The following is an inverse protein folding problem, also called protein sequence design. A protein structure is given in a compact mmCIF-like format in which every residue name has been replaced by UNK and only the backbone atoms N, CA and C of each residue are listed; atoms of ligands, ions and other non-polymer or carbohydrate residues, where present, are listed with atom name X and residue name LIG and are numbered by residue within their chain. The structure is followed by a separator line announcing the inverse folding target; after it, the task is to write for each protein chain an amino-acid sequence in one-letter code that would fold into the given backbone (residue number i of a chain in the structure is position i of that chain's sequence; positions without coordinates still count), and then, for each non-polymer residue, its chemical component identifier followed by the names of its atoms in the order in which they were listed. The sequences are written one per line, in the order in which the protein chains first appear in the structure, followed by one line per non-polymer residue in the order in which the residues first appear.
data_IF_954397060688
#
_entry.id   IF_954397060688
#
_cell.length_a   1.000
_cell.length_b   1.000
_cell.length_c   1.000
_cell.angle_alpha   90.00
_cell.angle_beta   90.00
_cell.angle_gamma   90.00
#
_symmetry.space_group_name_H-M   'P 1'
#
loop_
_entity.id
_entity.type
_entity.pdbx_description
1 polymer ?
#
# COMPACT_ATOMS: atom_id res chain seq x y z
N UNK A 1 -47.55 32.33 -5.72
CA UNK A 1 -47.43 30.72 -5.47
C UNK A 1 -47.51 30.47 -3.83
N UNK A 2 -47.75 29.78 -3.33
CA UNK A 2 -48.17 29.23 -1.90
C UNK A 2 -46.89 28.35 -1.71
N UNK A 3 -45.84 28.85 -0.55
CA UNK A 3 -44.50 28.07 -0.39
C UNK A 3 -45.07 26.64 0.26
N UNK A 4 -44.13 25.84 0.63
CA UNK A 4 -44.61 24.72 1.93
C UNK A 4 -43.75 25.56 2.76
N UNK A 5 -44.35 25.39 3.87
CA UNK A 5 -44.23 26.16 5.38
C UNK A 5 -43.96 24.41 5.90
N UNK A 6 -42.86 24.95 7.05
CA UNK A 6 -42.35 23.92 7.54
C UNK A 6 -42.91 23.96 9.17
N UNK A 7 -42.81 22.85 9.73
CA UNK A 7 -43.69 22.96 11.22
C UNK A 7 -42.76 23.92 12.18
N UNK A 8 -43.12 24.52 12.79
CA UNK A 8 -42.55 25.21 14.00
C UNK A 8 -41.91 25.10 14.72
N UNK A 9 -40.50 25.09 14.78
CA UNK A 9 -39.32 24.72 15.46
C UNK A 9 -39.52 24.73 17.30
N UNK A 10 -40.74 25.47 17.62
CA UNK A 10 -41.13 25.50 19.07
C UNK A 10 -42.04 24.96 19.45
N UNK A 11 -42.90 24.24 18.87
CA UNK A 11 -43.93 22.88 18.56
C UNK A 11 -43.51 21.96 19.22
N UNK A 12 -43.91 21.76 20.43
CA UNK A 12 -43.78 20.73 21.18
C UNK A 12 -44.23 19.24 20.74
N UNK A 13 -43.62 18.49 20.44
CA UNK A 13 -44.02 17.04 19.78
C UNK A 13 -43.99 15.98 20.90
N UNK A 14 -45.10 15.57 21.24
CA UNK A 14 -44.60 14.25 21.65
C UNK A 14 -44.64 12.85 20.30
N UNK A 15 -43.55 12.13 20.66
CA UNK A 15 -43.00 11.51 19.47
C UNK A 15 -43.08 9.99 20.41
N UNK A 16 -44.28 8.90 19.89
CA UNK A 16 -44.39 7.48 20.86
C UNK A 16 -43.93 6.33 19.73
N UNK A 17 -42.64 7.00 19.31
CA UNK A 17 -41.55 6.21 18.45
C UNK A 17 -40.41 5.27 18.93
N UNK A 18 -40.29 3.87 18.95
CA UNK A 18 -39.05 3.81 19.28
C UNK A 18 -37.48 4.05 18.30
N UNK A 19 -36.62 3.86 18.78
CA UNK A 19 -35.10 4.29 18.03
C UNK A 19 -34.72 3.35 16.41
N UNK A 20 -35.64 2.59 16.72
CA UNK A 20 -35.57 1.31 15.88
C UNK A 20 -36.44 1.67 14.74
N UNK A 21 -38.10 2.74 15.14
CA UNK A 21 -38.79 2.59 14.27
C UNK A 21 -38.75 3.38 13.36
N UNK A 22 -37.54 4.57 13.57
CA UNK A 22 -36.77 5.49 12.67
C UNK A 22 -36.08 5.07 11.97
N UNK A 23 -35.24 4.20 12.04
CA UNK A 23 -34.71 3.39 11.29
C UNK A 23 -35.09 2.54 10.23
N UNK A 24 -34.67 2.76 8.87
CA UNK A 24 -35.67 2.21 7.63
C UNK A 24 -35.01 1.08 7.66
N UNK A 25 -35.58 -0.77 7.82
CA UNK A 25 -35.26 -1.98 7.44
C UNK A 25 -34.20 -2.27 6.72
N UNK A 26 -33.93 -1.66 5.30
CA UNK A 26 -33.24 -1.36 4.48
C UNK A 26 -32.00 -0.62 4.53
N UNK A 27 -31.83 0.26 5.83
CA UNK A 27 -30.76 0.67 5.90
C UNK A 27 -29.50 0.01 6.64
N UNK A 28 -28.21 0.50 5.70
CA UNK A 28 -26.85 -0.53 6.11
C UNK A 28 -26.57 -0.47 6.77
N UNK A 29 -27.22 0.35 8.23
CA UNK A 29 -26.58 0.40 9.56
C UNK A 29 -26.56 -0.78 10.52
N UNK A 30 -27.68 -1.93 9.69
CA UNK A 30 -28.40 -3.09 10.44
C UNK A 30 -27.56 -3.93 10.00
N UNK A 31 -26.75 -3.84 8.87
CA UNK A 31 -25.89 -4.66 8.42
C UNK A 31 -24.35 -4.64 9.73
N UNK A 32 -24.06 -3.42 9.57
CA UNK A 32 -23.00 -3.45 10.09
C UNK A 32 -23.20 -3.84 11.26
N UNK A 33 -24.23 -3.57 12.07
CA UNK A 33 -24.46 -4.21 13.80
C UNK A 33 -24.75 -5.96 13.41
N UNK A 34 -25.15 -6.31 12.50
CA UNK A 34 -25.11 -7.87 12.50
C UNK A 34 -24.25 -8.29 12.66
N UNK A 35 -23.08 -7.77 11.55
CA UNK A 35 -20.85 -7.92 11.43
C UNK A 35 -20.75 -8.30 12.56
N UNK A 36 -20.88 -7.47 13.37
CA UNK A 36 -19.90 -6.78 14.16
C UNK A 36 -20.92 -7.63 15.70
N UNK A 37 -21.96 -7.88 16.01
CA UNK A 37 -22.24 -8.98 16.76
C UNK A 37 -21.60 -10.19 16.23
N UNK A 38 -21.90 -10.80 14.98
CA UNK A 38 -21.44 -12.23 14.67
C UNK A 38 -19.68 -12.27 14.79
N UNK A 39 -18.93 -11.44 15.54
CA UNK A 39 -17.47 -11.24 15.45
C UNK A 39 -17.65 -11.78 16.68
N UNK A 40 -16.14 -12.52 17.73
CA UNK A 40 -15.58 -12.89 18.41
C UNK A 40 -14.56 -12.22 18.78
N UNK A 41 -14.69 -11.14 18.99
CA UNK A 41 -13.38 -10.02 19.06
C UNK A 41 -12.49 -10.12 20.08
N UNK A 42 -12.68 -10.95 20.92
CA UNK A 42 -11.27 -11.61 21.50
C UNK A 42 -10.35 -12.29 20.88
N UNK A 43 -10.93 -13.05 20.07
CA UNK A 43 -10.21 -13.64 18.97
C UNK A 43 -9.79 -12.95 18.08
N UNK A 44 -10.06 -12.06 17.83
CA UNK A 44 -9.99 -10.64 17.04
C UNK A 44 -8.73 -10.06 17.05
N UNK A 45 -8.35 -9.87 18.55
CA UNK A 45 -7.19 -9.60 19.27
C UNK A 45 -7.68 -8.22 19.83
N UNK A 46 -9.04 -7.75 20.25
CA UNK A 46 -9.75 -6.75 20.24
C UNK A 46 -9.37 -6.69 21.95
N UNK A 47 -8.65 -5.60 22.47
CA UNK A 47 -8.06 -5.51 24.45
C UNK A 47 -9.47 -5.47 24.87
N UNK A 48 -9.48 -6.21 25.44
CA UNK A 48 -10.86 -5.87 27.07
C UNK A 48 -10.34 -5.32 28.01
N UNK A 49 -11.34 -4.05 28.39
CA UNK A 49 -10.90 -3.30 29.34
C UNK A 49 -10.97 -4.01 30.82
N UNK A 50 -10.67 -4.73 31.78
CA UNK A 50 -11.03 -5.03 33.14
C UNK A 50 -10.85 -3.46 33.54
N UNK A 51 -11.80 -3.07 33.90
CA UNK A 51 -12.49 -1.74 34.69
C UNK A 51 -11.44 -2.26 36.06
N UNK A 52 -10.79 -0.91 35.83
CA UNK A 52 -10.30 -0.57 37.64
C UNK A 52 -11.54 -0.16 38.48
N UNK A 53 -11.75 -0.83 39.51
CA UNK A 53 -12.95 -0.93 40.53
C UNK A 53 -12.97 1.23 41.10
N UNK A 54 -12.60 2.40 40.23
CA UNK A 54 -12.68 3.42 40.56
C UNK A 54 -12.25 4.00 39.10
N UNK A 55 -13.21 5.07 38.35
CA UNK A 55 -13.57 5.34 37.34
C UNK A 55 -14.78 4.99 36.43
N UNK A 56 -14.73 6.07 35.21
CA UNK A 56 -16.04 5.45 34.37
C UNK A 56 -15.69 4.10 33.71
N UNK A 57 -17.28 3.72 33.66
CA UNK A 57 -17.36 2.54 32.76
C UNK A 57 -16.66 2.44 31.34
N UNK A 58 -15.89 1.34 30.87
CA UNK A 58 -15.26 1.56 29.55
C UNK A 58 -16.26 1.17 28.63
N UNK A 59 -16.58 1.72 27.34
CA UNK A 59 -17.54 1.73 26.51
C UNK A 59 -16.97 0.06 25.60
N UNK A 60 -18.41 -0.62 25.60
CA UNK A 60 -17.84 -1.84 24.90
C UNK A 60 -17.60 -1.77 23.72
N UNK A 61 -16.72 -2.98 22.86
CA UNK A 61 -15.37 -2.78 21.77
C UNK A 61 -16.55 -2.98 21.10
N UNK A 62 -17.52 -3.42 21.09
CA UNK A 62 -18.35 -3.79 19.46
C UNK A 62 -18.86 -2.37 19.17
N UNK A 63 -19.34 -1.91 20.47
CA UNK A 63 -19.89 -0.26 19.81
C UNK A 63 -18.81 0.91 19.20
N UNK A 64 -17.53 0.68 20.04
CA UNK A 64 -16.78 1.47 18.93
C UNK A 64 -16.51 1.05 17.68
N UNK A 65 -16.56 -0.80 17.74
CA UNK A 65 -16.06 -1.25 16.24
C UNK A 65 -16.95 -1.05 14.99
N UNK A 66 -18.37 -1.02 15.74
CA UNK A 66 -19.51 -0.27 14.83
C UNK A 66 -19.46 1.25 14.91
N UNK A 67 -19.20 1.88 15.15
CA UNK A 67 -18.62 3.44 14.91
C UNK A 67 -17.57 3.29 14.00
N UNK A 68 -16.35 2.76 14.41
CA UNK A 68 -15.89 3.07 13.05
C UNK A 68 -16.33 2.51 11.43
N UNK A 69 -16.74 1.42 11.72
CA UNK A 69 -16.87 0.99 10.01
C UNK A 69 -17.89 1.85 9.57
N UNK A 70 -19.01 2.02 10.41
CA UNK A 70 -19.95 3.53 10.04
C UNK A 70 -19.07 4.52 9.35
N UNK A 71 -18.26 5.05 10.39
CA UNK A 71 -17.22 6.14 9.84
C UNK A 71 -16.58 6.25 8.28
N UNK A 72 -15.81 5.22 8.51
CA UNK A 72 -15.37 4.95 7.06
C UNK A 72 -16.13 4.66 5.88
N UNK A 73 -17.22 4.03 6.12
CA UNK A 73 -17.93 3.47 4.89
C UNK A 73 -18.47 4.79 4.60
N UNK A 74 -19.14 5.23 5.67
CA UNK A 74 -20.20 7.20 4.93
C UNK A 74 -18.90 8.33 5.00
N UNK A 75 -17.52 8.31 4.66
CA UNK A 75 -16.49 8.84 4.70
C UNK A 75 -15.98 10.07 5.97
N UNK A 76 -16.85 9.35 7.23
CA UNK A 76 -16.48 9.90 8.85
C UNK A 76 -15.01 9.73 9.03
N UNK A 77 -13.53 9.78 8.86
CA UNK A 77 -12.39 9.34 9.39
C UNK A 77 -12.49 9.88 10.79
N UNK A 78 -12.29 11.23 10.69
CA UNK A 78 -12.39 12.05 11.92
C UNK A 78 -12.75 11.85 13.13
N UNK A 79 -11.84 11.21 14.36
CA UNK A 79 -12.92 11.16 15.44
C UNK A 79 -13.51 12.55 15.96
N UNK A 80 -13.39 13.63 15.70
CA UNK A 80 -13.87 14.73 16.31
C UNK A 80 -15.07 14.80 15.56
N UNK A 81 -15.16 14.48 14.24
CA UNK A 81 -16.57 14.26 13.10
C UNK A 81 -16.92 13.32 13.90
N UNK A 82 -16.75 11.63 13.90
CA UNK A 82 -17.61 10.94 14.75
C UNK A 82 -18.32 11.27 15.98
N UNK A 83 -17.38 12.11 17.18
CA UNK A 83 -18.16 12.25 18.50
C UNK A 83 -19.13 13.39 18.08
N UNK A 84 -19.23 14.11 16.76
CA UNK A 84 -20.18 15.22 16.92
C UNK A 84 -21.44 14.21 15.80
N UNK A 85 -21.02 13.40 14.77
CA UNK A 85 -21.97 12.20 14.22
C UNK A 85 -23.07 11.75 15.75
N UNK A 86 -22.16 11.48 16.33
CA UNK A 86 -22.95 10.21 17.65
C UNK A 86 -23.79 10.89 18.30
N UNK A 87 -23.67 12.41 17.86
CA UNK A 87 -24.48 13.32 19.06
C UNK A 87 -25.78 13.86 18.67
N UNK A 88 -25.71 13.66 17.23
CA UNK A 88 -26.64 14.14 16.79
C UNK A 88 -27.51 13.47 14.95
N UNK A 89 -26.65 12.35 14.54
CA UNK A 89 -27.30 10.91 13.71
C UNK A 89 -27.68 10.28 13.92
N UNK A 90 -28.77 10.28 13.71
CA UNK A 90 -30.23 8.91 14.22
C UNK A 90 -29.43 7.77 14.19
N UNK A 91 -28.69 7.42 12.83
CA UNK A 91 -28.06 6.01 12.47
C UNK A 91 -27.00 5.68 13.23
N UNK A 92 -26.26 6.33 13.70
CA UNK A 92 -25.21 5.97 14.92
C UNK A 92 -25.87 6.05 16.34
N UNK A 93 -27.04 6.85 16.57
CA UNK A 93 -27.73 6.54 17.80
C UNK A 93 -28.34 5.38 17.49
N UNK A 94 -28.97 4.82 16.78
CA UNK A 94 -29.21 3.64 16.68
C UNK A 94 -28.00 2.49 16.77
N UNK A 95 -27.06 2.53 16.07
CA UNK A 95 -26.04 2.12 15.85
C UNK A 95 -25.31 1.76 17.28
N UNK A 96 -24.90 2.45 17.62
CA UNK A 96 -24.36 2.57 19.38
C UNK A 96 -25.08 2.94 20.55
N UNK A 97 -26.76 2.52 20.56
CA UNK A 97 -27.32 2.63 21.59
C UNK A 97 -27.35 4.36 22.25
N UNK A 98 -27.36 5.41 21.48
CA UNK A 98 -27.02 6.59 21.74
C UNK A 98 -25.81 7.24 23.26
N UNK A 99 -24.98 5.90 22.77
CA UNK A 99 -23.08 6.74 23.70
C UNK A 99 -22.45 7.09 22.48
N UNK A 100 -21.99 8.48 23.49
CA UNK A 100 -21.49 9.40 22.67
C UNK A 100 -20.00 9.38 23.67
N UNK A 101 -19.05 8.44 22.77
CA UNK A 101 -17.72 8.67 22.83
C UNK A 101 -17.17 9.75 22.69
N UNK A 102 -15.73 10.39 23.40
CA UNK A 102 -15.42 11.25 23.36
C UNK A 102 -14.18 10.77 22.07
N UNK A 103 -13.91 12.18 21.42
CA UNK A 103 -12.63 11.66 20.24
C UNK A 103 -11.07 11.00 20.33
N UNK A 104 -11.12 11.24 21.78
CA UNK A 104 -9.67 10.79 22.52
C UNK A 104 -9.93 9.05 22.66
N UNK A 105 -11.33 8.99 23.13
CA UNK A 105 -11.82 7.41 22.99
C UNK A 105 -11.52 7.04 21.93
N UNK A 106 -12.28 7.60 21.00
CA UNK A 106 -12.35 7.15 19.05
C UNK A 106 -11.14 7.02 18.83
N UNK A 107 -10.25 7.96 19.08
CA UNK A 107 -8.92 7.80 18.25
C UNK A 107 -7.74 6.65 18.79
N UNK A 108 -7.61 6.43 20.27
CA UNK A 108 -7.57 5.47 21.00
C UNK A 108 -7.91 4.40 21.12
N UNK A 109 -9.17 4.28 20.40
CA UNK A 109 -9.26 2.61 20.42
C UNK A 109 -8.80 1.81 19.04
N UNK A 110 -8.53 2.64 18.14
CA UNK A 110 -7.66 1.95 17.05
C UNK A 110 -6.19 1.97 17.58
N UNK A 111 -5.74 2.63 18.05
CA UNK A 111 -4.36 2.87 18.60
C UNK A 111 -4.36 1.33 19.23
N UNK A 112 -5.06 1.26 20.00
CA UNK A 112 -4.78 0.06 21.12
C UNK A 112 -4.17 -0.99 20.61
N UNK A 113 -5.79 -1.13 19.29
CA UNK A 113 -6.39 -2.49 18.71
C UNK A 113 -5.88 -2.39 17.22
N UNK A 114 -4.71 -2.17 16.62
CA UNK A 114 -3.79 -2.00 15.51
C UNK A 114 -3.89 -3.34 14.83
N UNK A 115 -3.43 -4.62 15.38
CA UNK A 115 -3.82 -5.51 14.93
C UNK A 115 -5.06 -6.43 14.70
N UNK A 116 -6.05 -6.28 15.55
CA UNK A 116 -7.49 -6.64 15.30
C UNK A 116 -8.27 -5.82 14.17
N UNK A 117 -7.81 -4.49 13.86
CA UNK A 117 -8.73 -4.08 12.64
C UNK A 117 -8.13 -4.73 11.55
N UNK A 118 -6.92 -5.25 11.37
CA UNK A 118 -6.40 -5.84 10.33
C UNK A 118 -6.80 -7.76 10.20
N UNK A 119 -6.92 -8.22 11.64
CA UNK A 119 -7.70 -9.41 11.81
C UNK A 119 -9.30 -9.62 11.33
N UNK A 120 -9.97 -8.07 11.74
CA UNK A 120 -11.15 -7.92 11.17
C UNK A 120 -11.46 -8.02 9.73
N UNK A 121 -11.02 -7.80 8.94
CA UNK A 121 -10.64 -7.34 7.31
C UNK A 121 -10.45 -9.03 7.08
N UNK A 122 -9.18 -9.96 7.89
CA UNK A 122 -9.51 -11.32 7.32
C UNK A 122 -10.51 -12.11 7.62
N UNK A 123 -11.14 -12.06 8.73
CA UNK A 123 -11.75 -12.68 8.97
C UNK A 123 -13.15 -12.34 8.25
N UNK A 124 -13.39 -11.18 7.70
CA UNK A 124 -14.55 -10.55 6.52
C UNK A 124 -14.21 -11.85 5.52
N UNK A 125 -12.96 -11.47 5.04
CA UNK A 125 -12.81 -12.94 3.75
C UNK A 125 -13.14 -13.75 3.89
N UNK A 126 -13.03 -14.51 5.18
CA UNK A 126 -12.95 -16.17 5.66
C UNK A 126 -14.60 -15.84 5.55
N UNK A 127 -15.13 -15.29 6.30
CA UNK A 127 -17.03 -15.02 6.18
C UNK A 127 -17.49 -15.14 4.41
N UNK A 128 -17.09 -14.23 3.69
CA UNK A 128 -17.03 -14.15 2.39
C UNK A 128 -16.57 -15.46 1.58
N UNK A 129 -15.61 -15.80 1.83
CA UNK A 129 -14.95 -17.17 1.69
C UNK A 129 -16.26 -18.47 1.61
N UNK A 130 -16.53 -18.51 2.95
CA UNK A 130 -17.96 -19.02 3.25
C UNK A 130 -18.97 -19.03 2.64
N UNK A 131 -19.17 -17.96 2.25
CA UNK A 131 -20.09 -17.46 1.37
C UNK A 131 -20.00 -17.86 0.05
N UNK A 132 -18.73 -18.32 -0.56
CA UNK A 132 -18.62 -18.54 -1.99
C UNK A 132 -18.21 -17.45 -2.64
N UNK A 133 -18.14 -16.47 -2.17
CA UNK A 133 -18.22 -15.01 -2.97
C UNK A 133 -16.89 -14.66 -2.99
N UNK A 134 -15.93 -15.14 -2.54
CA UNK A 134 -14.04 -15.52 -2.92
C UNK A 134 -13.84 -16.86 -2.93
N UNK A 135 -13.42 -17.07 -4.49
CA UNK A 135 -12.97 -18.56 -3.98
C UNK A 135 -11.66 -18.48 -4.05
N UNK A 136 -10.39 -17.57 -4.73
CA UNK A 136 -9.24 -17.78 -4.55
C UNK A 136 -8.39 -18.50 -5.85
N UNK A 137 -8.97 -18.66 -6.67
CA UNK A 137 -8.82 -19.64 -8.17
C UNK A 137 -7.83 -18.56 -8.68
N UNK A 138 -7.99 -17.29 -8.46
CA UNK A 138 -7.86 -16.09 -9.62
C UNK A 138 -7.56 -15.36 -8.26
N UNK A 139 -6.43 -14.48 -8.39
CA UNK A 139 -5.83 -13.50 -7.51
C UNK A 139 -4.79 -12.72 -8.10
N UNK A 140 -5.21 -11.11 -7.95
CA UNK A 140 -4.20 -10.11 -8.46
C UNK A 140 -3.94 -9.19 -7.19
N UNK A 141 -2.51 -9.29 -7.54
CA UNK A 141 -2.17 -8.32 -6.55
C UNK A 141 -1.49 -6.85 -7.31
N UNK A 142 -1.97 -5.68 -6.36
CA UNK A 142 -1.32 -4.19 -6.77
C UNK A 142 -1.36 -3.44 -6.29
N UNK A 143 -0.44 -2.70 -5.95
CA UNK A 143 -0.01 -1.65 -5.17
C UNK A 143 -0.56 -0.35 -5.07
N UNK A 144 -0.79 0.71 -3.99
CA UNK A 144 -1.26 2.16 -4.43
C UNK A 144 -0.66 2.60 -3.46
N UNK A 145 0.69 4.09 -4.27
CA UNK A 145 0.64 5.13 -3.27
C UNK A 145 -0.10 5.84 -2.23
N UNK A 146 -0.24 5.65 -1.08
CA UNK A 146 -1.53 6.94 -0.47
C UNK A 146 -0.05 7.85 0.44
N UNK A 147 -0.89 9.10 0.26
CA UNK A 147 -0.10 10.16 1.33
C UNK A 147 -0.41 10.16 2.41
N UNK A 148 1.08 10.08 3.15
CA UNK A 148 1.19 10.18 4.70
C UNK A 148 0.50 11.46 5.48
N UNK A 149 0.58 11.46 6.52
CA UNK A 149 0.45 12.80 7.04
C UNK A 149 1.63 13.56 7.34
N UNK A 150 2.18 14.16 6.00
CA UNK A 150 3.54 14.94 6.40
C UNK A 150 3.63 15.77 5.34
N UNK A 151 4.01 17.06 5.93
CA UNK A 151 4.52 18.07 4.26
C UNK A 151 6.02 17.73 3.69
N UNK A 152 6.00 17.64 2.34
CA UNK A 152 6.93 17.37 1.35
C UNK A 152 8.12 18.36 2.37
N UNK A 153 8.14 19.41 2.68
CA UNK A 153 9.13 20.29 3.34
C UNK A 153 10.18 19.45 4.48
N UNK A 154 9.12 18.52 5.53
CA UNK A 154 9.41 17.71 6.30
C UNK A 154 10.62 16.28 6.14
N UNK A 155 10.57 16.54 4.55
CA UNK A 155 11.06 15.13 4.27
C UNK A 155 12.88 15.24 4.11
N UNK A 156 13.91 15.09 4.65
CA UNK A 156 15.34 15.12 4.37
C UNK A 156 16.21 14.46 3.54
N UNK A 157 16.77 13.99 2.59
CA UNK A 157 18.04 13.38 1.83
C UNK A 157 18.66 13.91 1.70
N UNK A 158 20.06 12.85 1.50
CA UNK A 158 21.43 13.50 1.41
C UNK A 158 21.82 14.53 0.86
N UNK A 159 21.19 14.29 -0.41
CA UNK A 159 21.09 15.24 -0.92
C UNK A 159 20.86 16.78 -1.04
N UNK A 160 19.71 16.90 -0.25
CA UNK A 160 18.72 17.84 -0.45
C UNK A 160 19.68 18.44 1.63
N UNK A 161 20.32 17.74 2.44
CA UNK A 161 20.78 18.68 3.27
C UNK A 161 22.27 19.24 2.51
N UNK A 162 22.84 18.55 1.88
CA UNK A 162 24.41 19.17 1.12
C UNK A 162 23.86 20.01 0.59
N UNK A 163 22.73 20.51 0.20
CA UNK A 163 22.37 21.71 -0.76
C UNK A 163 22.03 22.92 0.01
N UNK A 164 21.56 22.27 1.47
CA UNK A 164 21.00 23.32 2.74
C UNK A 164 21.96 23.80 3.17
N UNK A 165 23.06 23.00 3.28
CA UNK A 165 24.41 23.08 4.04
C UNK A 165 25.59 24.20 3.33
N UNK A 166 25.35 23.96 1.72
CA UNK A 166 26.15 24.58 1.37
C UNK A 166 25.38 26.05 0.72
N UNK A 167 24.30 26.02 1.32
CA UNK A 167 23.84 27.40 0.94
C UNK A 167 23.66 27.94 2.57
N UNK A 168 23.69 27.25 3.53
CA UNK A 168 24.36 27.78 5.12
C UNK A 168 25.34 28.60 4.96
N UNK A 169 26.43 27.83 4.91
CA UNK A 169 27.95 28.25 4.28
C UNK A 169 28.00 29.54 3.56
N UNK A 170 27.26 29.51 2.64
CA UNK A 170 27.32 31.05 1.82
C UNK A 170 27.01 31.96 2.30
N UNK A 171 25.64 31.72 3.06
CA UNK A 171 25.14 33.04 3.86
C UNK A 171 26.02 33.05 4.90
N UNK A 172 26.79 32.73 5.66
CA UNK A 172 27.85 32.82 6.53
C UNK A 172 28.72 33.50 6.11
N UNK A 173 29.31 33.12 4.95
CA UNK A 173 30.21 34.05 4.47
C UNK A 173 30.27 35.37 4.04
N UNK A 174 29.02 35.57 3.21
CA UNK A 174 28.17 36.47 2.85
C UNK A 174 27.63 37.71 4.22
N UNK A 175 27.66 37.18 5.49
CA UNK A 175 27.61 38.01 6.68
C UNK A 175 28.83 38.53 6.91
N UNK A 176 29.72 37.54 6.86
CA UNK A 176 31.50 37.58 7.48
C UNK A 176 32.03 38.82 6.86
N UNK A 177 31.92 38.95 5.03
CA UNK A 177 32.17 39.63 4.48
C UNK A 177 31.82 41.21 4.73
N UNK A 178 30.10 40.99 4.70
CA UNK A 178 29.42 42.10 5.09
C UNK A 178 30.04 43.17 6.48
N UNK A 179 30.26 42.45 7.09
CA UNK A 179 30.77 42.50 8.88
C UNK A 179 31.84 43.51 8.37
N UNK A 180 32.77 42.66 8.14
CA UNK A 180 34.71 42.84 7.41
C UNK A 180 34.38 44.29 6.93
N UNK A 181 33.66 44.57 5.97
CA UNK A 181 33.07 45.91 5.11
C UNK A 181 32.89 47.07 5.89
N UNK A 182 31.70 46.83 7.04
CA UNK A 182 31.05 47.95 6.91
C UNK A 182 30.34 47.23 8.77
N UNK A 183 31.32 47.76 9.60
CA UNK A 183 31.22 47.60 11.23
C UNK A 183 29.65 48.46 11.76
N UNK A 184 29.38 49.09 11.33
CA UNK A 184 28.25 49.84 11.93
C UNK A 184 26.64 48.53 11.30
N UNK A 185 27.14 47.97 10.57
CA UNK A 185 26.25 46.85 10.31
C UNK A 185 26.50 45.11 10.99
N UNK A 186 27.31 45.72 12.38
CA UNK A 186 27.90 44.35 13.02
C UNK A 186 26.51 43.79 13.78
N UNK A 187 25.91 44.56 14.49
CA UNK A 187 24.78 44.00 15.55
C UNK A 187 23.44 43.68 15.26
N UNK A 188 23.31 44.54 13.72
CA UNK A 188 22.33 43.55 12.97
C UNK A 188 22.08 42.49 12.21
N UNK A 189 23.59 41.75 11.82
CA UNK A 189 23.86 40.97 11.02
C UNK A 189 24.47 39.95 11.98
N UNK A 190 24.64 40.01 13.60
CA UNK A 190 25.18 39.03 13.95
C UNK A 190 24.19 38.30 14.38
N UNK A 191 22.93 38.39 14.82
CA UNK A 191 22.09 37.35 14.70
C UNK A 191 21.79 36.78 13.99
N UNK A 192 21.48 37.35 12.31
CA UNK A 192 21.57 36.14 11.47
C UNK A 192 22.57 35.32 11.02
N UNK A 193 23.96 35.84 11.11
CA UNK A 193 25.10 34.77 11.79
C UNK A 193 24.95 33.63 12.71
N UNK A 194 24.54 34.13 13.55
CA UNK A 194 24.49 33.11 14.84
C UNK A 194 23.39 32.16 14.34
N UNK A 195 22.22 32.48 13.46
CA UNK A 195 20.89 31.74 13.19
C UNK A 195 21.54 30.69 11.91
N UNK A 196 22.18 30.94 10.77
CA UNK A 196 22.77 30.36 9.64
C UNK A 196 23.95 29.24 10.37
N UNK A 197 24.53 29.54 11.44
CA UNK A 197 25.67 28.69 11.95
C UNK A 197 24.71 27.59 12.84
N UNK A 198 23.35 28.33 13.50
CA UNK A 198 23.02 27.26 14.21
C UNK A 198 22.28 26.14 13.21
N UNK A 199 21.53 26.51 12.29
CA UNK A 199 20.86 26.02 10.70
C UNK A 199 22.06 24.97 10.27
N UNK A 200 23.43 25.23 10.12
CA UNK A 200 24.49 24.28 9.40
C UNK A 200 24.66 23.13 10.54
N UNK A 201 24.71 23.46 12.07
CA UNK A 201 25.05 22.68 12.53
C UNK A 201 24.13 21.52 13.01
N UNK A 202 22.86 21.74 12.48
CA UNK A 202 21.66 20.96 12.70
C UNK A 202 21.18 20.16 11.32
N UNK A 203 22.14 20.88 10.35
CA UNK A 203 21.77 19.89 9.38
C UNK A 203 22.99 18.52 9.18
N UNK A 204 23.91 19.61 9.80
CA UNK A 204 25.11 17.91 9.78
C UNK A 204 24.73 17.01 10.97
N UNK A 205 23.95 16.91 11.95
CA UNK A 205 23.37 16.69 12.75
C UNK A 205 22.45 15.68 11.94
N UNK A 206 21.58 16.08 11.32
CA UNK A 206 20.33 15.37 10.53
C UNK A 206 21.33 14.32 9.30
N UNK A 207 22.59 15.08 9.23
CA UNK A 207 23.43 13.98 8.12
C UNK A 207 23.90 13.24 8.26
N UNK A 208 24.40 13.25 9.57
CA UNK A 208 24.97 12.10 10.48
C UNK A 208 24.34 10.97 10.90
N UNK A 209 22.64 11.57 11.42
CA UNK A 209 21.95 10.67 12.08
C UNK A 209 21.27 9.46 10.40
N UNK A 210 20.81 10.45 9.34
CA UNK A 210 20.82 9.85 8.13
C UNK A 210 22.05 8.31 7.81
N UNK A 211 23.06 8.78 7.73
CA UNK A 211 24.08 8.11 7.44
C UNK A 211 24.61 7.02 8.48
N UNK A 212 23.99 7.34 9.81
CA UNK A 212 24.15 6.02 11.11
C UNK A 212 23.03 5.51 10.82
N UNK A 213 22.41 5.81 10.52
CA UNK A 213 20.78 4.91 10.25
C UNK A 213 20.97 4.17 8.97
N UNK A 214 21.67 4.19 8.33
CA UNK A 214 21.33 3.40 6.82
C UNK A 214 20.53 4.22 5.79
N UNK A 215 20.23 5.15 6.11
CA UNK A 215 18.84 5.23 5.23
C UNK A 215 19.47 6.81 4.06
N UNK A 216 18.63 6.53 3.22
CA UNK A 216 18.87 7.83 1.38
C UNK A 216 17.94 8.67 2.04
N UNK A 217 16.53 8.71 3.05
CA UNK A 217 15.60 9.56 3.28
C UNK A 217 15.31 9.15 4.65
N UNK A 218 15.13 10.58 5.25
CA UNK A 218 13.67 10.20 6.59
C UNK A 218 12.46 11.55 6.36
N UNK A 219 11.24 11.33 6.72
CA UNK A 219 10.51 11.83 7.11
C UNK A 219 10.32 12.17 8.67
N UNK A 220 10.81 13.81 9.02
CA UNK A 220 10.70 14.56 10.50
C UNK A 220 9.18 13.73 11.14
N UNK A 221 8.13 14.19 10.80
CA UNK A 221 6.74 13.79 10.71
C UNK A 221 6.23 12.75 10.90
N UNK A 222 6.69 11.55 10.32
CA UNK A 222 6.32 10.67 10.04
C UNK A 222 7.54 9.41 9.57
N UNK A 223 8.76 9.29 10.48
CA UNK A 223 9.63 8.33 10.22
C UNK A 223 9.14 7.31 9.30
N UNK A 224 8.72 6.30 9.30
CA UNK A 224 7.99 5.28 8.29
C UNK A 224 8.16 5.28 7.25
N UNK A 225 7.50 6.97 6.58
CA UNK A 225 6.97 6.89 5.19
C UNK A 225 7.94 7.82 4.72
N UNK A 226 7.84 7.58 3.24
CA UNK A 226 8.70 7.40 2.28
C UNK A 226 8.35 8.26 1.28
N UNK A 227 9.54 9.42 0.71
CA UNK A 227 9.05 9.93 -0.66
C UNK A 227 9.04 8.79 -1.73
N UNK A 228 7.92 8.89 -2.45
CA UNK A 228 7.58 8.07 -3.55
C UNK A 228 7.22 8.94 -4.73
N UNK A 229 7.20 8.00 -6.07
CA UNK A 229 6.75 8.85 -7.40
C UNK A 229 5.06 7.98 -6.92
N UNK A 230 3.65 9.41 -6.77
CA UNK A 230 2.20 8.89 -6.90
C UNK A 230 1.90 10.11 -8.30
N UNK A 231 1.41 9.31 -8.84
CA UNK A 231 0.31 10.19 -10.01
C UNK A 231 1.60 11.36 -10.55
N UNK A 232 2.72 10.85 -11.46
CA UNK A 232 3.55 12.07 -11.50
C UNK A 232 4.00 12.91 -10.76
N UNK A 233 4.26 12.93 -9.75
CA UNK A 233 4.49 14.02 -8.40
C UNK A 233 5.24 13.15 -7.75
N UNK A 234 6.14 13.47 -6.92
CA UNK A 234 7.33 13.08 -5.94
C UNK A 234 6.01 13.87 -4.55
N UNK A 235 5.80 12.76 -3.04
CA UNK A 235 5.06 12.85 -2.37
C UNK A 235 5.08 12.00 -1.50
N UNK A 236 5.36 12.01 -0.37
CA UNK A 236 5.34 11.34 1.13
C UNK A 236 4.32 10.44 0.99
N UNK A 237 4.92 9.34 0.99
CA UNK A 237 3.82 8.06 1.27
C UNK A 237 3.96 6.79 1.69
N UNK A 238 2.91 6.06 1.88
CA UNK A 238 3.17 4.79 1.84
C UNK A 238 2.40 4.19 1.02
N UNK A 239 3.17 2.74 0.71
CA UNK A 239 3.06 1.60 -0.51
C UNK A 239 1.88 1.11 0.04
N UNK A 240 0.62 0.49 -0.05
CA UNK A 240 -0.50 -0.05 -0.07
C UNK A 240 -0.31 -1.02 -0.96
N UNK A 241 -0.12 -2.53 -0.71
CA UNK A 241 -0.24 -3.48 -1.34
C UNK A 241 -1.92 -4.24 -1.03
N UNK A 242 -2.41 -4.53 -1.69
CA UNK A 242 -3.44 -5.61 -2.05
C UNK A 242 -3.41 -6.72 -2.91
N UNK A 243 -4.39 -7.53 -2.33
CA UNK A 243 -4.62 -9.06 -2.98
C UNK A 243 -6.08 -9.34 -3.33
N UNK A 244 -6.80 -9.10 -4.38
CA UNK A 244 -8.19 -9.12 -4.99
C UNK A 244 -8.08 -10.26 -5.54
N UNK A 245 -9.46 -10.89 -5.21
CA UNK A 245 -9.93 -12.17 -5.46
C UNK A 245 -10.51 -11.63 -6.90
N UNK A 246 -10.65 -12.38 -8.11
CA UNK A 246 -11.28 -11.98 -9.39
C UNK A 246 -12.79 -12.37 -9.61
N UNK A 247 -13.33 -13.25 -8.66
CA UNK A 247 -14.60 -13.87 -8.79
C UNK A 247 -15.64 -12.51 -8.95
N UNK A 248 -15.69 -11.76 -7.40
CA UNK A 248 -16.38 -10.66 -6.94
C UNK A 248 -15.45 -9.26 -6.87
N UNK A 249 -14.23 -9.78 -6.95
CA UNK A 249 -13.93 -8.13 -6.80
C UNK A 249 -13.22 -8.02 -5.23
N UNK A 250 -13.36 -8.75 -4.25
CA UNK A 250 -13.08 -8.48 -2.98
C UNK A 250 -11.99 -8.52 -2.93
N UNK A 251 -11.56 -7.58 -1.56
CA UNK A 251 -10.26 -7.62 -1.12
C UNK A 251 -9.99 -8.45 -0.32
N UNK A 252 -9.24 -9.52 -0.24
CA UNK A 252 -8.71 -10.75 0.28
C UNK A 252 -7.85 -10.08 1.76
N UNK A 253 -6.98 -9.40 1.10
CA UNK A 253 -5.55 -9.56 2.47
C UNK A 253 -4.82 -7.71 1.67
N UNK A 254 -4.15 -7.32 2.76
CA UNK A 254 -3.69 -6.18 2.33
C UNK A 254 -2.37 -5.91 2.98
N UNK A 255 -1.21 -4.99 2.38
CA UNK A 255 -0.24 -5.04 3.80
C UNK A 255 0.47 -3.74 3.75
N UNK A 256 1.04 -2.91 4.48
CA UNK A 256 1.55 -1.50 4.54
C UNK A 256 2.95 -1.70 4.61
N UNK A 257 3.57 -0.98 3.32
CA UNK A 257 4.93 -1.10 3.43
C UNK A 257 5.33 -0.10 2.81
N UNK A 258 6.38 0.94 3.64
CA UNK A 258 7.60 1.68 3.08
C UNK A 258 8.49 1.45 1.98
N UNK A 259 8.49 0.88 1.31
CA UNK A 259 9.20 0.13 0.03
C UNK A 259 8.55 1.04 -1.34
N UNK A 260 9.93 1.74 -1.75
CA UNK A 260 9.66 2.56 -2.97
C UNK A 260 9.11 2.18 -4.06
N UNK A 261 9.38 0.59 -4.46
CA UNK A 261 8.77 -0.15 -5.43
C UNK A 261 8.15 -1.02 -4.91
N UNK A 262 7.66 -2.24 -5.65
CA UNK A 262 6.54 -2.96 -5.67
C UNK A 262 7.50 -4.90 -5.78
N UNK A 263 8.66 -4.51 -6.16
CA UNK A 263 9.64 -5.72 -6.26
C UNK A 263 9.94 -6.50 -5.72
N UNK A 264 9.20 -6.58 -4.05
CA UNK A 264 9.92 -7.13 -2.76
C UNK A 264 8.33 -7.79 -2.59
N UNK A 265 7.27 -7.28 -3.23
CA UNK A 265 5.89 -7.73 -2.99
C UNK A 265 5.37 -8.76 -3.24
N UNK A 266 6.08 -9.33 -4.13
CA UNK A 266 4.69 -10.10 -4.70
C UNK A 266 4.67 -11.46 -4.10
N UNK A 267 5.90 -12.59 -3.66
CA UNK A 267 5.64 -13.34 -3.18
C UNK A 267 5.23 -13.51 -1.28
N UNK A 268 5.51 -12.78 -0.45
CA UNK A 268 4.92 -12.16 0.61
C UNK A 268 3.13 -11.97 0.73
N UNK A 269 2.56 -11.25 -0.30
CA UNK A 269 1.45 -10.80 -0.76
C UNK A 269 0.54 -12.15 -0.81
N UNK A 270 1.10 -12.86 -2.13
CA UNK A 270 0.62 -14.08 -2.51
C UNK A 270 0.39 -15.28 -1.57
N UNK A 271 1.40 -15.34 -0.69
CA UNK A 271 1.88 -16.25 0.24
C UNK A 271 0.63 -15.96 1.19
N UNK A 272 0.46 -14.99 2.04
CA UNK A 272 -0.89 -14.40 3.17
C UNK A 272 -1.76 -14.84 2.22
N UNK A 273 -2.54 -14.75 1.08
CA UNK A 273 -3.77 -15.09 0.72
C UNK A 273 -3.82 -16.29 0.93
N UNK A 274 -2.84 -17.12 0.04
CA UNK A 274 -2.86 -18.66 0.02
C UNK A 274 -3.24 -19.23 1.37
N UNK A 275 -2.36 -18.42 2.27
CA UNK A 275 -2.52 -19.65 3.53
C UNK A 275 -3.98 -18.57 4.17
N UNK A 276 -4.95 -17.51 3.89
CA UNK A 276 -5.45 -17.09 4.32
C UNK A 276 -7.06 -17.97 3.80
N UNK A 277 -6.74 -17.83 2.76
CA UNK A 277 -8.06 -18.86 1.67
C UNK A 277 -7.61 -20.04 1.91
N UNK A 278 -6.53 -20.95 2.72
CA UNK A 278 -6.39 -22.24 2.34
C UNK A 278 -6.10 -23.05 1.09
N UNK A 279 -5.31 -22.23 0.09
CA UNK A 279 -4.78 -22.55 -1.61
C UNK A 279 -4.11 -22.91 -1.86
N UNK A 280 -3.63 -24.49 -2.02
CA UNK A 280 -2.23 -24.80 -2.24
C UNK A 280 -2.20 -24.27 -3.91
N UNK A 281 -2.71 -23.84 -4.53
CA UNK A 281 -2.45 -23.56 -6.14
C UNK A 281 -3.25 -22.26 -6.06
N UNK A 282 -2.88 -21.38 -6.44
CA UNK A 282 -3.91 -19.88 -7.33
C UNK A 282 -3.09 -19.67 -8.35
N UNK A 283 -3.50 -18.48 -9.25
CA UNK A 283 -3.24 -17.94 -10.21
C UNK A 283 -3.30 -16.84 -9.77
N UNK A 284 -1.86 -15.89 -9.43
CA UNK A 284 -1.32 -14.79 -9.19
C UNK A 284 -1.12 -13.66 -10.39
N UNK A 285 -1.90 -12.64 -10.77
CA UNK A 285 -1.72 -11.53 -11.60
C UNK A 285 -0.91 -10.43 -10.84
N UNK A 286 0.29 -10.16 -11.73
CA UNK A 286 0.57 -8.86 -10.82
C UNK A 286 1.09 -8.02 -11.60
N UNK A 287 1.56 -6.81 -11.75
CA UNK A 287 1.73 -5.54 -12.51
C UNK A 287 3.66 -5.99 -12.98
N UNK A 288 4.12 -5.40 -14.24
CA UNK A 288 5.39 -4.99 -14.29
C UNK A 288 6.48 -4.55 -13.28
N UNK A 289 5.84 -4.01 -12.32
CA UNK A 289 6.55 -3.25 -11.41
C UNK A 289 6.76 -4.54 -10.12
N UNK A 290 5.94 -5.58 -9.97
CA UNK A 290 6.46 -6.47 -9.28
C UNK A 290 7.15 -7.47 -10.10
N UNK A 291 8.17 -7.92 -11.15
CA UNK A 291 8.70 -8.54 -11.93
C UNK A 291 10.27 -8.37 -11.35
N UNK A 292 10.41 -9.28 -10.31
CA UNK A 292 11.49 -10.04 -9.44
C UNK A 292 11.87 -11.40 -9.85
N UNK A 293 13.00 -11.77 -10.20
CA UNK A 293 13.16 -13.21 -10.56
C UNK A 293 12.86 -14.17 -9.28
N UNK A 294 13.55 -13.57 -8.13
CA UNK A 294 13.66 -14.22 -6.81
C UNK A 294 12.14 -14.28 -6.48
N UNK A 295 11.40 -13.80 -6.35
CA UNK A 295 10.07 -13.84 -6.35
C UNK A 295 8.61 -14.28 -6.85
N UNK A 296 9.46 -14.04 -8.63
CA UNK A 296 8.87 -15.40 -8.90
C UNK A 296 9.20 -16.57 -8.74
N UNK A 297 10.14 -16.99 -8.67
CA UNK A 297 10.56 -18.61 -8.56
C UNK A 297 9.89 -18.48 -7.08
N UNK A 298 9.93 -17.87 -6.31
CA UNK A 298 9.68 -18.78 -4.48
C UNK A 298 7.81 -18.51 -4.70
N UNK A 299 6.87 -18.07 -5.50
CA UNK A 299 5.63 -18.39 -6.20
C UNK A 299 5.60 -19.46 -6.64
N UNK A 300 6.09 -19.69 -7.68
CA UNK A 300 6.51 -21.22 -8.53
C UNK A 300 7.00 -22.41 -7.77
N UNK A 301 8.19 -21.91 -6.99
CA UNK A 301 8.32 -23.01 -5.80
C UNK A 301 7.09 -23.64 -4.77
N UNK A 302 6.03 -22.47 -4.61
CA UNK A 302 5.08 -22.89 -3.61
C UNK A 302 3.72 -23.07 -4.35
N UNK A 303 3.89 -23.42 -5.51
CA UNK A 303 2.60 -24.48 -6.47
C UNK A 303 1.90 -23.49 -7.06
N UNK A 304 2.21 -21.79 -7.27
CA UNK A 304 1.26 -20.91 -7.43
C UNK A 304 1.63 -20.89 -8.95
N UNK A 305 0.46 -20.33 -9.54
CA UNK A 305 0.98 -20.47 -10.93
C UNK A 305 0.89 -18.88 -11.18
N UNK A 306 1.92 -18.31 -11.94
CA UNK A 306 2.47 -16.61 -11.91
C UNK A 306 2.21 -15.99 -13.63
N UNK A 307 1.32 -15.17 -13.71
CA UNK A 307 1.06 -14.25 -14.43
C UNK A 307 1.68 -13.19 -14.53
N UNK A 308 2.76 -12.55 -15.02
CA UNK A 308 3.54 -10.62 -15.00
C UNK A 308 4.64 -10.86 -16.95
N UNK A 309 4.09 -10.14 -16.51
CA UNK A 309 5.17 -9.37 -17.81
C UNK A 309 6.36 -9.08 -17.57
N UNK A 310 7.30 -8.84 -18.14
CA UNK A 310 8.53 -8.64 -18.43
C UNK A 310 9.03 -6.97 -18.58
N UNK A 311 9.33 -6.02 -17.85
CA UNK A 311 9.54 -4.58 -17.81
C UNK A 311 10.53 -4.26 -18.92
N UNK A 312 9.80 -3.44 -20.34
CA UNK A 312 10.61 -3.34 -21.23
C UNK A 312 11.80 -2.59 -20.98
N UNK A 313 13.24 -2.72 -21.32
CA UNK A 313 14.41 -1.79 -20.75
C UNK A 313 14.35 -0.64 -21.09
N UNK A 314 14.82 0.49 -20.21
CA UNK A 314 14.37 1.68 -20.61
C UNK A 314 15.32 2.33 -21.46
N UNK A 315 16.45 1.27 -22.48
CA UNK A 315 16.92 1.77 -23.28
C UNK A 315 16.56 1.30 -24.70
N UNK A 316 14.83 1.28 -24.65
CA UNK A 316 14.14 0.67 -25.86
C UNK A 316 14.25 1.22 -27.28
N UNK A 317 14.30 2.52 -26.93
CA UNK A 317 14.04 3.77 -28.10
C UNK A 317 15.50 3.56 -29.43
N UNK A 318 15.95 2.49 -29.47
CA UNK A 318 16.77 2.16 -30.64
C UNK A 318 16.61 0.52 -30.69
N UNK A 319 15.51 0.04 -31.63
CA UNK A 319 14.91 -1.35 -32.04
C UNK A 319 16.75 -2.14 -32.41
N UNK A 320 17.30 -2.37 -31.28
CA UNK A 320 18.71 -2.86 -31.54
C UNK A 320 18.85 -4.54 -31.82
N UNK A 321 18.87 -4.98 -32.70
CA UNK A 321 18.66 -6.21 -33.01
C UNK A 321 19.73 -7.05 -31.99
N UNK A 322 20.45 -6.86 -31.03
CA UNK A 322 21.64 -7.40 -30.60
C UNK A 322 21.36 -7.14 -28.98
N UNK A 323 19.83 -6.72 -28.73
CA UNK A 323 19.51 -7.28 -27.16
C UNK A 323 19.81 -8.51 -27.09
N UNK A 324 19.80 -8.64 -25.86
CA UNK A 324 19.53 -9.81 -24.75
C UNK A 324 18.15 -10.96 -25.20
N UNK A 325 17.63 -10.14 -25.19
CA UNK A 325 16.33 -10.93 -26.10
C UNK A 325 16.68 -11.84 -27.48
N UNK A 326 17.02 -11.22 -27.96
CA UNK A 326 17.24 -11.84 -29.41
C UNK A 326 18.28 -12.87 -29.60
N UNK A 327 19.01 -13.33 -28.30
CA UNK A 327 19.76 -14.47 -28.33
C UNK A 327 19.18 -15.77 -27.65
N UNK A 328 19.13 -16.57 -28.82
CA UNK A 328 18.68 -17.88 -28.26
C UNK A 328 19.14 -19.13 -27.96
N UNK A 329 18.71 -19.22 -26.56
CA UNK A 329 18.94 -20.14 -25.42
C UNK A 329 19.03 -21.85 -25.96
N UNK A 330 20.01 -22.89 -25.68
CA UNK A 330 19.73 -23.52 -26.39
C UNK A 330 20.70 -24.66 -24.98
N UNK A 331 19.09 -25.37 -24.08
CA UNK A 331 19.17 -26.13 -23.01
C UNK A 331 19.96 -27.43 -23.52
N UNK A 332 20.11 -28.47 -24.29
CA UNK A 332 20.83 -29.00 -24.71
C UNK A 332 22.26 -29.22 -24.49
N UNK A 333 22.66 -27.98 -25.77
CA UNK A 333 23.98 -28.14 -25.38
C UNK A 333 24.60 -26.75 -24.64
N UNK A 334 23.76 -26.27 -23.50
CA UNK A 334 24.27 -25.35 -22.93
C UNK A 334 25.09 -23.84 -23.58
N UNK A 335 24.38 -23.54 -24.72
CA UNK A 335 24.95 -22.40 -25.79
C UNK A 335 23.78 -21.19 -25.81
N UNK A 336 24.36 -20.19 -26.24
CA UNK A 336 23.70 -18.89 -26.83
C UNK A 336 23.47 -18.84 -28.53
N UNK A 337 22.60 -18.69 -29.14
CA UNK A 337 23.29 -18.56 -30.28
C UNK A 337 22.48 -16.63 -30.45
N UNK A 338 23.82 -16.10 -31.18
CA UNK A 338 23.63 -14.98 -31.21
C UNK A 338 22.84 -14.57 -32.37
N UNK A 339 21.83 -13.51 -32.54
CA UNK A 339 21.54 -12.94 -33.74
C UNK A 339 22.60 -12.84 -35.18
N UNK A 340 23.80 -12.96 -35.20
CA UNK A 340 24.46 -13.06 -36.02
C UNK A 340 24.89 -14.88 -36.53
N UNK A 341 24.00 -15.46 -35.72
CA UNK A 341 24.62 -16.88 -36.12
C UNK A 341 25.68 -17.32 -35.18
N UNK A 342 26.38 -16.65 -34.62
CA UNK A 342 27.76 -17.09 -33.57
C UNK A 342 27.31 -17.48 -32.76
N UNK A 343 27.72 -18.44 -31.46
CA UNK A 343 27.75 -19.11 -30.41
C UNK A 343 28.64 -18.93 -29.29
N UNK A 344 28.00 -18.23 -28.52
CA UNK A 344 28.10 -18.16 -27.24
C UNK A 344 28.20 -19.62 -26.02
N UNK A 345 29.66 -19.29 -25.69
CA UNK A 345 29.58 -21.23 -24.54
C UNK A 345 29.48 -20.46 -23.47
N UNK A 346 29.72 -21.53 -22.19
CA UNK A 346 30.00 -21.18 -21.15
C UNK A 346 31.01 -20.89 -20.68
N UNK A 347 31.33 -19.55 -19.93
CA UNK A 347 32.94 -19.12 -19.06
C UNK A 347 32.84 -19.16 -17.84
N UNK A 348 32.36 -18.83 -17.21
CA UNK A 348 32.61 -18.78 -15.92
C UNK A 348 31.10 -18.71 -15.23
N UNK A 349 31.18 -19.12 -14.09
CA UNK A 349 29.86 -18.65 -12.85
C UNK A 349 30.41 -17.34 -12.38
N UNK A 350 29.31 -16.63 -12.27
CA UNK A 350 29.25 -14.73 -11.01
C UNK A 350 28.11 -14.99 -10.19
N UNK A 351 28.47 -14.36 -9.14
CA UNK A 351 27.39 -13.79 -8.12
C UNK A 351 27.09 -12.21 -8.42
N UNK A 352 26.25 -11.69 -8.27
CA UNK A 352 25.48 -10.67 -8.15
C UNK A 352 24.00 -10.19 -7.24
N UNK A 353 24.77 -9.40 -6.66
CA UNK A 353 23.23 -9.39 -4.94
C UNK A 353 22.79 -10.36 -4.68
N UNK A 354 23.79 -11.59 -4.25
CA UNK A 354 23.59 -13.00 -3.87
C UNK A 354 22.70 -13.87 -4.55
N UNK A 355 22.45 -13.41 -6.04
CA UNK A 355 22.29 -14.81 -7.10
C UNK A 355 23.00 -15.13 -8.10
N UNK A 356 23.16 -16.32 -8.11
CA UNK A 356 24.21 -16.91 -9.10
C UNK A 356 23.74 -16.84 -10.67
N UNK A 357 24.79 -16.83 -11.58
CA UNK A 357 24.44 -16.04 -12.99
C UNK A 357 25.78 -17.24 -13.77
N UNK A 358 25.22 -18.00 -14.26
CA UNK A 358 26.12 -18.28 -15.75
C UNK A 358 26.52 -17.52 -16.56
N UNK A 359 27.95 -17.31 -17.40
CA UNK A 359 28.61 -16.42 -18.13
C UNK A 359 28.41 -17.18 -18.83
N UNK A 360 27.99 -16.51 -20.96
CA UNK A 360 28.75 -17.02 -21.70
C UNK A 360 29.12 -16.39 -23.19
N UNK A 361 30.11 -16.58 -23.40
CA UNK A 361 31.11 -15.57 -23.95
C UNK A 361 31.19 -16.07 -25.92
N UNK A 362 31.18 -15.11 -26.02
CA UNK A 362 31.34 -15.43 -28.18
C UNK A 362 32.71 -15.65 -27.98
N UNK A 363 33.49 -16.56 -28.88
CA UNK A 363 34.86 -16.34 -29.15
C UNK A 363 34.99 -15.51 -30.45
N UNK A 364 34.41 -15.38 -31.38
CA UNK A 364 34.74 -15.27 -32.67
C UNK A 364 34.25 -13.35 -32.77
N UNK A 365 33.27 -12.84 -31.88
CA UNK A 365 33.13 -11.55 -31.84
C UNK A 365 34.17 -10.41 -32.37
N UNK A 366 35.59 -10.85 -32.57
CA UNK A 366 36.79 -10.06 -32.96
C UNK A 366 36.13 -9.82 -34.82
N UNK A 367 36.32 -11.27 -35.26
CA UNK A 367 35.99 -10.44 -36.66
C UNK A 367 34.28 -10.46 -37.26
N UNK A 368 33.47 -10.03 -36.14
CA UNK A 368 32.10 -9.88 -36.51
C UNK A 368 32.08 -8.75 -37.48
N UNK A 369 31.32 -8.95 -38.49
CA UNK A 369 31.16 -7.81 -38.88
C UNK A 369 30.02 -6.52 -38.04
N UNK A 370 29.36 -7.23 -37.14
CA UNK A 370 28.25 -6.48 -36.42
C UNK A 370 28.79 -6.47 -35.32
N UNK A 371 29.99 -6.14 -34.85
CA UNK A 371 30.70 -6.11 -33.15
C UNK A 371 30.08 -4.54 -32.70
N UNK A 372 30.53 -3.60 -33.66
CA UNK A 372 30.00 -2.10 -32.98
C UNK A 372 28.67 -1.73 -32.70
N UNK A 373 27.46 -2.49 -33.61
CA UNK A 373 25.92 -2.61 -33.35
C UNK A 373 26.30 -3.15 -32.04
N UNK A 374 26.35 -4.48 -31.89
CA UNK A 374 26.00 -5.53 -30.54
C UNK A 374 26.81 -5.33 -28.93
N UNK A 375 28.49 -4.62 -29.53
CA UNK A 375 28.81 -4.19 -28.05
C UNK A 375 29.54 -3.91 -28.30
N UNK A 376 30.40 -2.91 -26.83
CA UNK A 376 31.64 -1.97 -27.19
C UNK A 376 32.58 -2.23 -26.37
N UNK A 377 32.55 -3.43 -25.92
CA UNK A 377 33.47 -4.49 -25.35
C UNK A 377 34.86 -5.03 -26.25
N UNK A 378 36.22 -4.70 -25.76
CA UNK A 378 36.97 -4.96 -26.61
C UNK A 378 37.09 -7.15 -26.76
N UNK A 379 36.59 -7.10 -25.51
CA UNK A 379 36.50 -8.88 -25.26
C UNK A 379 35.36 -9.51 -25.93
N UNK A 380 34.42 -9.17 -26.66
CA UNK A 380 32.89 -9.34 -27.46
C UNK A 380 32.06 -9.53 -26.30
N UNK A 381 31.01 -10.05 -27.11
CA UNK A 381 29.78 -10.21 -26.41
C UNK A 381 29.38 -11.10 -25.13
N UNK A 382 28.98 -10.73 -24.22
CA UNK A 382 28.87 -11.88 -23.15
C UNK A 382 27.18 -11.65 -22.53
N UNK A 383 26.93 -13.09 -21.97
CA UNK A 383 25.47 -12.97 -21.63
C UNK A 383 25.36 -13.10 -20.44
N UNK A 384 24.67 -13.09 -19.34
CA UNK A 384 24.59 -13.47 -18.58
C UNK A 384 23.31 -14.01 -17.99
N UNK A 385 23.20 -15.49 -18.16
CA UNK A 385 22.05 -16.56 -17.54
C UNK A 385 21.88 -17.12 -16.15
N UNK A 386 20.68 -16.12 -15.63
CA UNK A 386 20.70 -16.65 -13.89
C UNK A 386 20.22 -17.74 -14.03
N UNK A 387 21.19 -18.76 -13.10
CA UNK A 387 20.68 -20.31 -13.26
C UNK A 387 18.98 -20.69 -12.66
N UNK A 388 18.01 -20.07 -12.29
CA UNK A 388 16.28 -20.48 -12.90
C UNK A 388 15.91 -19.76 -13.81
N UNK A 389 17.15 -19.09 -15.01
CA UNK A 389 15.95 -18.37 -15.91
C UNK A 389 15.19 -18.87 -16.01
N UNK A 390 14.83 -20.42 -16.76
CA UNK A 390 14.55 -21.64 -17.00
C UNK A 390 12.91 -21.11 -16.64
N UNK A 391 12.30 -20.82 -15.09
CA UNK A 391 11.03 -20.50 -15.00
C UNK A 391 10.94 -19.18 -15.50
N UNK A 392 11.44 -18.19 -15.45
CA UNK A 392 11.39 -16.55 -15.68
C UNK A 392 10.76 -17.01 -17.40
N UNK A 393 11.76 -17.73 -18.07
CA UNK A 393 11.02 -17.84 -19.47
C UNK A 393 9.85 -18.75 -19.31
N UNK A 394 9.55 -19.78 -18.33
CA UNK A 394 8.52 -20.57 -18.58
C UNK A 394 7.22 -19.94 -18.14
N UNK A 395 7.11 -18.93 -17.28
CA UNK A 395 6.39 -17.65 -16.60
C UNK A 395 5.97 -16.92 -17.48
N UNK A 396 6.97 -16.47 -18.58
CA UNK A 396 6.82 -15.29 -19.67
C UNK A 396 5.93 -15.91 -20.69
N UNK A 397 6.16 -17.06 -21.30
CA UNK A 397 5.81 -18.22 -21.91
C UNK A 397 4.07 -18.24 -22.01
N UNK A 398 3.88 -18.69 -20.62
CA UNK A 398 2.47 -18.81 -19.89
C UNK A 398 2.03 -17.57 -19.99
N UNK A 399 2.41 -16.59 -19.15
CA UNK A 399 1.48 -15.25 -19.35
C UNK A 399 0.86 -14.82 -21.24
N UNK A 400 2.20 -14.93 -22.03
CA UNK A 400 1.87 -14.53 -23.17
C UNK A 400 0.40 -15.34 -23.96
N UNK A 401 0.84 -16.67 -23.40
CA UNK A 401 -0.39 -17.66 -24.28
C UNK A 401 -1.66 -17.42 -23.39
N UNK A 402 -1.40 -17.25 -21.84
CA UNK A 402 -2.86 -17.06 -21.36
C UNK A 402 -3.32 -14.84 -21.35
N UNK A 403 -2.59 -13.94 -22.44
CA UNK A 403 -2.78 -12.64 -22.10
C UNK A 403 -4.19 -12.27 -21.99
N UNK A 404 -5.50 -13.00 -22.24
CA UNK A 404 -6.40 -12.39 -22.07
C UNK A 404 -6.82 -12.85 -20.64
N UNK A 405 -6.12 -13.50 -19.51
CA UNK A 405 -6.35 -13.83 -18.50
C UNK A 405 -5.72 -12.60 -17.73
N UNK A 406 -4.28 -12.41 -18.37
CA UNK A 406 -3.42 -11.20 -17.85
C UNK A 406 -3.93 -9.89 -18.13
N UNK A 407 -4.85 -9.53 -19.24
CA UNK A 407 -5.40 -8.40 -19.13
C UNK A 407 -6.29 -7.92 -18.03
N UNK A 408 -7.18 -9.10 -17.51
CA UNK A 408 -8.29 -8.74 -16.73
C UNK A 408 -7.72 -8.31 -15.43
N UNK A 409 -6.74 -8.16 -15.17
CA UNK A 409 -5.55 -7.80 -14.29
C UNK A 409 -6.00 -6.33 -13.81
N UNK A 410 -6.05 -5.55 -14.52
CA UNK A 410 -6.25 -4.33 -15.01
C UNK A 410 -7.72 -3.49 -14.19
N UNK A 411 -8.77 -4.43 -14.80
CA UNK A 411 -10.27 -4.20 -14.02
C UNK A 411 -10.20 -4.48 -13.15
N UNK A 412 -9.75 -5.84 -12.38
CA UNK A 412 -9.89 -6.47 -10.91
C UNK A 412 -9.38 -5.17 -9.94
N UNK A 413 -8.39 -4.92 -10.43
CA UNK A 413 -7.46 -4.07 -8.98
C UNK A 413 -7.79 -2.36 -9.44
N UNK A 414 -8.50 -1.99 -10.30
CA UNK A 414 -8.77 -0.83 -10.84
C UNK A 414 -10.24 -0.30 -9.68
N UNK A 415 -10.67 -1.41 -9.59
CA UNK A 415 -12.02 -1.12 -9.08
C UNK A 415 -11.88 -1.26 -7.39
N UNK A 416 -10.98 -1.94 -6.29
CA UNK A 416 -11.31 -0.98 -5.11
C UNK A 416 -10.18 0.17 -5.33
N UNK A 417 -9.00 0.36 -5.97
CA UNK A 417 -8.49 1.53 -5.65
C UNK A 417 -8.74 3.38 -6.23
N UNK A 418 -9.71 2.63 -7.24
CA UNK A 418 -11.12 3.73 -7.91
C UNK A 418 -11.54 4.25 -6.81
N UNK A 419 -12.54 2.94 -6.27
CA UNK A 419 -13.47 3.11 -4.62
C UNK A 419 -12.56 3.90 -3.68
N UNK A 420 -12.40 3.47 -3.47
CA UNK A 420 -11.21 4.29 -2.07
C UNK A 420 -10.56 5.54 -2.39
N UNK A 421 -9.87 5.42 -3.47
CA UNK A 421 -9.27 6.99 -3.69
C UNK A 421 -10.19 7.64 -4.04
N UNK A 422 -11.43 7.72 -5.09
CA UNK A 422 -12.35 8.58 -5.61
C UNK A 422 -13.89 8.40 -4.56
N UNK A 423 -13.95 7.16 -5.03
CA UNK A 423 -15.63 7.53 -4.33
C UNK A 423 -15.91 7.73 -2.86
N UNK A 424 -14.77 7.13 -1.95
CA UNK A 424 -14.88 7.41 -0.78
C UNK A 424 -13.83 8.85 -0.24
N UNK A 425 -12.95 8.99 -1.38
CA UNK A 425 -11.77 9.93 -0.90
C UNK A 425 -11.01 10.32 -0.37
N UNK A 426 -10.43 8.89 0.19
CA UNK A 426 -8.66 8.46 0.82
C UNK A 426 -7.79 7.97 0.21
N UNK A 427 -7.61 9.52 0.00
CA UNK A 427 -6.03 9.80 -0.95
C UNK A 427 -5.13 10.03 -0.21
N UNK A 428 -5.43 10.17 1.13
CA UNK A 428 -4.37 10.44 2.57
C UNK A 428 -4.63 9.72 3.73
N UNK A 429 -3.40 8.92 4.54
CA UNK A 429 -4.08 8.86 5.81
C UNK A 429 -3.92 9.96 6.77
N UNK A 430 -4.45 9.70 7.76
CA UNK A 430 -4.84 10.61 9.36
C UNK A 430 -3.82 10.09 10.72
N UNK A 431 -3.39 9.16 10.33
CA UNK A 431 -2.74 8.31 11.22
C UNK A 431 -1.18 8.62 10.61
N UNK A 432 -0.16 8.35 11.71
CA UNK A 432 1.05 8.25 11.73
C UNK A 432 1.99 6.95 12.09
N UNK A 433 3.42 6.23 11.42
CA UNK A 433 3.34 5.23 11.87
C UNK A 433 3.24 4.21 10.84
N UNK A 434 3.63 3.00 10.73
CA UNK A 434 3.34 2.22 9.53
C UNK A 434 2.02 0.93 10.45
N UNK A 435 2.05 1.05 11.61
CA UNK A 435 1.34 0.00 12.27
C UNK A 435 -0.30 0.54 12.42
N UNK A 436 0.17 1.79 12.35
CA UNK A 436 -1.14 2.60 12.81
C UNK A 436 -1.62 2.72 11.59
N UNK A 437 -0.72 3.09 10.09
CA UNK A 437 -1.20 3.15 9.22
C UNK A 437 -2.16 1.95 8.62
N UNK A 438 -1.76 1.03 8.67
CA UNK A 438 -1.92 -0.43 8.12
C UNK A 438 -3.38 -0.42 9.14
N UNK A 439 -3.66 -0.09 10.00
CA UNK A 439 -5.11 -0.46 10.78
C UNK A 439 -5.85 0.86 10.08
N UNK A 440 -5.43 1.66 9.89
CA UNK A 440 -6.25 2.75 8.90
C UNK A 440 -6.93 2.53 7.48
N UNK A 441 -5.59 1.77 6.81
CA UNK A 441 -6.00 1.07 5.89
C UNK A 441 -6.37 -0.19 6.08
N UNK A 442 -6.54 -1.06 6.70
CA UNK A 442 -7.96 -1.91 6.93
C UNK A 442 -8.85 -1.55 7.19
N UNK A 443 -9.19 -1.04 7.91
CA UNK A 443 -10.36 0.06 7.87
C UNK A 443 -10.86 0.48 6.46
N UNK A 444 -10.53 0.90 5.83
CA UNK A 444 -10.48 1.95 4.27
C UNK A 444 -10.99 0.29 3.52
N UNK A 445 -10.38 -0.61 3.32
CA UNK A 445 -10.83 -1.71 2.58
C UNK A 445 -12.12 -2.61 3.21
N UNK A 446 -12.02 -2.93 4.40
CA UNK A 446 -13.29 -3.03 5.38
C UNK A 446 -14.62 -2.26 4.73
N UNK A 447 -14.52 -0.81 4.44
CA UNK A 447 -15.62 -0.24 3.89
C UNK A 447 -16.12 -0.32 2.38
N UNK A 448 -14.71 -0.83 1.59
CA UNK A 448 -14.67 -1.09 0.33
C UNK A 448 -15.57 -2.30 0.06
N UNK A 449 -15.14 -3.53 0.86
CA UNK A 449 -15.93 -4.94 0.88
C UNK A 449 -17.39 -4.71 1.34
N UNK A 450 -17.69 -3.45 2.25
CA UNK A 450 -18.45 -3.69 2.71
C UNK A 450 -20.44 -3.28 1.58
N UNK A 451 -19.26 -1.91 0.84
CA UNK A 451 -19.83 -1.32 -0.03
C UNK A 451 -20.13 -2.49 -0.68
N UNK A 452 -19.03 -3.47 -1.33
CA UNK A 452 -19.63 -4.19 -2.44
C UNK A 452 -20.63 -5.24 -2.13
N UNK A 453 -20.60 -5.91 -0.71
CA UNK A 453 -20.91 -6.32 -0.25
C UNK A 453 -22.68 -5.73 -0.37
N UNK A 454 -23.00 -4.56 -0.05
CA UNK A 454 -24.64 -4.06 -0.02
C UNK A 454 -24.53 -3.52 -1.45
N UNK A 455 -23.70 -3.64 -2.43
CA UNK A 455 -24.48 -3.39 -3.83
C UNK A 455 -24.72 -4.93 -4.89
N UNK A 456 -24.57 -6.03 -4.09
CA UNK A 456 -24.60 -7.29 -4.45
C UNK A 456 -25.81 -7.82 -3.90
N UNK A 457 -26.49 -7.91 -2.76
CA UNK A 457 -27.22 -7.95 -1.39
C UNK A 457 -28.44 -6.83 -0.83
N UNK A 458 -29.63 -7.18 -0.48
CA UNK A 458 -30.37 -6.85 -0.30
C UNK A 458 -29.58 -6.50 1.48
N UNK A 459 -30.46 -5.18 2.24
CA UNK A 459 -30.09 -5.82 4.17
C UNK A 459 -30.14 -6.60 4.58
N UNK A 460 -31.92 -7.10 4.50
CA UNK A 460 -32.45 -7.98 4.79
C UNK A 460 -31.38 -9.41 4.66
N UNK A 461 -30.99 -9.81 3.21
CA UNK A 461 -30.35 -10.75 2.83
C UNK A 461 -28.95 -11.02 3.30
N UNK A 462 -28.12 -9.98 3.89
CA UNK A 462 -27.01 -9.36 4.52
C UNK A 462 -26.86 -10.11 6.00
N UNK A 463 -28.43 -9.41 6.55
CA UNK A 463 -28.44 -9.16 8.04
C UNK A 463 -28.78 -10.98 8.49
N UNK A 464 -29.35 -11.40 7.86
CA UNK A 464 -29.31 -12.73 7.73
C UNK A 464 -28.70 -13.89 7.28
N UNK A 465 -27.41 -13.27 6.66
CA UNK A 465 -25.95 -14.43 6.52
C UNK A 465 -25.50 -14.27 7.37
N UNK A 466 -25.27 -12.98 7.84
CA UNK A 466 -24.49 -12.50 9.28
C UNK A 466 -24.79 -13.43 10.50
N UNK A 467 -25.88 -13.35 10.79
CA UNK A 467 -26.46 -13.75 12.11
C UNK A 467 -26.20 -15.48 11.45
N UNK A 468 -26.79 -16.14 10.41
CA UNK A 468 -25.94 -17.69 10.27
C UNK A 468 -24.82 -17.79 10.32
N UNK A 469 -23.66 -17.01 10.00
CA UNK A 469 -22.39 -17.43 10.61
C UNK A 469 -21.81 -16.82 11.91
N UNK A 470 -22.75 -17.41 12.81
CA UNK A 470 -22.58 -16.92 14.26
C UNK A 470 -22.70 -18.57 14.70
N UNK A 471 -23.27 -19.48 13.91
CA UNK A 471 -23.73 -20.87 14.35
C UNK A 471 -22.85 -21.72 13.79
#
# INVERSE_FOLDING_TARGET
MAYIVGADRYQTRMVTTSLDDLISKDNSVRVIDSYVESLNLENLGFIEYSGRNRGQSPYRRSDLLKLHIYGYLNKIRSSRALETEAKRNLELMWLINCITPDHGTIAGFVQKNKAAFHNTLRNLTLILKGWGLIDGELIVIDGTKIRAQNSKHNCITQSGLDKKIEYAEAQINAYLMAIVKDEALADDLTDKLKTYQELKEQYLTQKHELKDEGLEQKSLTDPDSRRMKNNGSLDICYNVQSVVDAKNHFVVDISTTNDINDQNQLYTMAQKASELLEKESSTVLADTGYYNGTEIKNCVDAGMNVFIKKAKANNATKDNEFRKEKFIYNGETDEYTCPAGDRLRFFENTSKNGMKYRKYKCTDCNSCKYKKDCTTSSSGRTIQRWVHEDVLETVYNETLNNNEVYKQRRCIVEHPFGTIKRSLGYSSFLRRRQENVDAEAASMFIAYNFKRLLSMFSTEELVTKFEESVM
#
